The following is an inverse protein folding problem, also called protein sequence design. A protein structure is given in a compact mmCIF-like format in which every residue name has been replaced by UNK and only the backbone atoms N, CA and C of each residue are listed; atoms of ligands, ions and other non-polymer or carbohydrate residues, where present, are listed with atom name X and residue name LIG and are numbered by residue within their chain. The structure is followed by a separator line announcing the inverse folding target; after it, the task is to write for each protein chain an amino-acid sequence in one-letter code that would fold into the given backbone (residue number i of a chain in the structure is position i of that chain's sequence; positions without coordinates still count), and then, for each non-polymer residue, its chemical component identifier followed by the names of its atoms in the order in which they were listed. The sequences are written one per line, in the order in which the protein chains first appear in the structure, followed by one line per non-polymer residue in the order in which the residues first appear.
data_IF_281622595410
#
_entry.id   IF_281622595410
#
_cell.length_a   1.000
_cell.length_b   1.000
_cell.length_c   1.000
_cell.angle_alpha   90.00
_cell.angle_beta   90.00
_cell.angle_gamma   90.00
#
_symmetry.space_group_name_H-M   'P 1'
#
loop_
_entity.id
_entity.type
_entity.pdbx_description
1 polymer ?
#
# COMPACT_ATOMS: atom_id res chain seq x y z
N UNK A 1 9.25 -19.16 -21.97
CA UNK A 1 9.44 -18.84 -20.44
C UNK A 1 10.30 -17.41 -20.68
N UNK A 2 9.72 -16.76 -19.99
CA UNK A 2 10.09 -15.17 -20.10
C UNK A 2 11.33 -15.12 -19.18
N UNK A 3 12.80 -15.05 -19.49
CA UNK A 3 14.14 -14.75 -19.17
C UNK A 3 13.57 -13.61 -18.24
N UNK A 4 14.06 -13.23 -17.10
CA UNK A 4 13.91 -11.89 -16.02
C UNK A 4 15.18 -10.97 -16.53
N UNK A 5 14.90 -10.25 -17.52
CA UNK A 5 16.51 -9.76 -17.97
C UNK A 5 16.34 -8.36 -17.01
N UNK A 6 16.92 -8.73 -15.97
CA UNK A 6 17.28 -7.61 -14.31
C UNK A 6 18.40 -7.05 -14.47
N UNK A 7 19.52 -7.90 -15.53
CA UNK A 7 20.73 -7.63 -15.45
C UNK A 7 20.80 -6.07 -16.70
N UNK A 8 19.76 -6.36 -17.66
CA UNK A 8 20.01 -5.49 -18.75
C UNK A 8 19.11 -4.11 -18.12
N UNK A 9 18.38 -4.44 -18.11
CA UNK A 9 16.96 -3.07 -17.32
C UNK A 9 17.78 -2.69 -15.83
N UNK A 10 18.47 -3.57 -14.60
CA UNK A 10 19.23 -2.32 -13.87
C UNK A 10 20.04 -1.52 -14.30
N UNK A 11 21.45 -1.86 -15.54
CA UNK A 11 22.20 -1.12 -16.04
C UNK A 11 21.39 0.08 -16.47
N UNK A 12 20.56 -0.11 -17.44
CA UNK A 12 20.04 0.81 -17.92
C UNK A 12 19.42 1.94 -17.12
N UNK A 13 18.35 1.01 -16.23
CA UNK A 13 17.87 2.26 -15.36
C UNK A 13 19.37 2.82 -14.42
N UNK A 14 20.22 2.16 -14.06
CA UNK A 14 20.96 3.27 -13.02
C UNK A 14 21.53 4.41 -14.00
N UNK A 15 21.83 4.00 -15.30
CA UNK A 15 22.28 5.08 -16.53
C UNK A 15 20.84 6.28 -16.48
N UNK A 16 19.33 5.76 -16.35
CA UNK A 16 18.73 6.57 -16.83
C UNK A 16 18.19 7.65 -15.16
N UNK A 17 18.64 7.12 -14.51
CA UNK A 17 18.41 7.92 -13.19
C UNK A 17 19.63 8.74 -12.93
N UNK A 18 20.64 8.49 -13.53
CA UNK A 18 21.99 9.37 -13.09
C UNK A 18 22.68 8.62 -11.76
N UNK A 19 22.24 7.64 -11.27
CA UNK A 19 23.23 7.31 -10.38
C UNK A 19 24.02 6.08 -11.05
N UNK A 20 25.75 6.38 -10.28
CA UNK A 20 26.65 6.04 -10.42
C UNK A 20 26.63 4.45 -10.23
N UNK A 21 27.30 3.33 -10.65
CA UNK A 21 27.38 1.95 -10.05
C UNK A 21 28.31 2.16 -9.02
N UNK A 22 29.25 2.93 -8.64
CA UNK A 22 29.86 3.21 -7.13
C UNK A 22 28.90 3.93 -6.25
N UNK A 23 27.96 4.05 -6.60
CA UNK A 23 26.93 4.68 -5.50
C UNK A 23 25.84 4.11 -5.25
N UNK A 24 25.51 3.41 -6.58
CA UNK A 24 24.86 2.13 -6.24
C UNK A 24 25.45 1.11 -5.37
N UNK A 25 26.67 0.23 -5.49
CA UNK A 25 27.26 -0.21 -4.25
C UNK A 25 27.79 -0.01 -3.40
N UNK A 26 27.62 1.48 -3.12
CA UNK A 26 27.51 1.95 -1.58
C UNK A 26 26.31 1.99 -0.94
N UNK A 27 24.91 2.29 -1.43
CA UNK A 27 23.86 2.13 -0.74
C UNK A 27 23.03 0.69 -0.70
N UNK A 28 23.83 -0.41 -1.61
CA UNK A 28 23.42 -1.87 -1.41
C UNK A 28 24.55 -2.64 -0.70
N UNK A 29 25.23 -1.33 -0.19
CA UNK A 29 26.24 -2.14 0.96
C UNK A 29 27.30 -3.20 0.25
N UNK A 30 27.49 -3.34 -0.89
CA UNK A 30 28.06 -4.54 -1.77
C UNK A 30 29.46 -4.03 -2.51
N UNK A 31 30.38 -4.05 -2.93
CA UNK A 31 31.91 -3.71 -3.51
C UNK A 31 31.52 -3.54 -5.11
N UNK A 32 31.27 -2.45 -5.33
CA UNK A 32 31.56 -2.12 -6.88
C UNK A 32 31.47 -3.17 -8.10
N UNK A 33 32.16 -4.37 -7.61
CA UNK A 33 32.67 -5.19 -9.15
C UNK A 33 31.16 -6.49 -8.70
N UNK A 34 30.89 -6.08 -7.73
CA UNK A 34 29.51 -7.47 -7.57
C UNK A 34 28.34 -6.55 -8.12
N UNK A 35 28.64 -5.16 -8.48
CA UNK A 35 26.98 -4.65 -8.87
C UNK A 35 26.27 -5.47 -10.37
N UNK A 36 27.35 -6.23 -11.10
CA UNK A 36 27.00 -7.10 -12.11
C UNK A 36 26.53 -8.45 -11.92
N UNK A 37 26.87 -8.66 -10.53
CA UNK A 37 26.90 -10.22 -9.96
C UNK A 37 25.11 -9.99 -9.44
N UNK A 38 24.86 -9.00 -8.40
CA UNK A 38 23.80 -8.45 -8.45
C UNK A 38 22.66 -8.65 -9.33
N UNK A 39 23.10 -7.64 -10.21
CA UNK A 39 22.03 -7.79 -11.54
C UNK A 39 21.77 -8.93 -12.29
N UNK A 40 22.59 -9.63 -11.92
CA UNK A 40 22.38 -11.46 -12.77
C UNK A 40 21.54 -12.14 -11.17
N UNK A 41 21.23 -12.03 -9.94
CA UNK A 41 20.24 -12.43 -9.55
C UNK A 41 18.80 -12.97 -9.49
N UNK A 42 18.87 -14.25 -9.58
CA UNK A 42 17.41 -14.58 -9.58
C UNK A 42 16.75 -14.41 -8.29
N UNK A 43 17.04 -13.75 -7.11
CA UNK A 43 16.42 -13.95 -5.89
C UNK A 43 15.49 -12.16 -5.41
N UNK A 44 14.52 -12.95 -6.00
CA UNK A 44 13.18 -11.38 -5.82
C UNK A 44 13.57 -10.71 -4.51
N UNK A 45 14.35 -10.43 -3.11
CA UNK A 45 14.71 -10.03 -1.78
C UNK A 45 15.99 -8.90 -2.66
N UNK A 46 16.46 -9.47 -3.31
CA UNK A 46 17.79 -8.77 -4.02
C UNK A 46 16.99 -8.16 -4.90
N UNK A 47 16.42 -8.20 -5.64
CA UNK A 47 16.17 -7.37 -6.42
C UNK A 47 15.06 -6.27 -5.86
N UNK A 48 14.26 -6.52 -5.05
CA UNK A 48 13.66 -5.87 -4.54
C UNK A 48 14.23 -4.77 -3.77
N UNK A 49 15.35 -5.34 -2.57
CA UNK A 49 16.52 -4.08 -2.40
C UNK A 49 16.87 -3.01 -3.45
N UNK A 50 17.31 -3.84 -4.25
CA UNK A 50 17.65 -2.87 -5.32
C UNK A 50 16.59 -1.87 -5.89
N UNK A 51 15.90 -2.24 -6.09
CA UNK A 51 14.72 -1.42 -6.24
C UNK A 51 14.41 0.07 -5.53
N UNK A 52 14.10 -0.44 -4.12
CA UNK A 52 14.31 0.63 -3.44
C UNK A 52 15.61 1.36 -3.13
N UNK A 53 16.86 1.07 -3.57
CA UNK A 53 17.90 1.84 -3.60
C UNK A 53 17.70 2.71 -4.83
N UNK A 54 17.08 2.50 -5.82
CA UNK A 54 17.48 2.94 -7.14
C UNK A 54 16.18 3.80 -7.24
N UNK A 55 15.18 3.87 -6.34
CA UNK A 55 14.03 4.61 -6.23
C UNK A 55 12.55 4.29 -7.25
N UNK A 56 12.94 2.89 -7.75
CA UNK A 56 12.03 2.57 -8.83
C UNK A 56 11.20 1.56 -8.71
N UNK A 57 9.85 1.54 -9.02
CA UNK A 57 8.88 0.26 -8.91
C UNK A 57 9.37 -1.20 -9.16
N UNK A 58 9.42 -2.07 -8.09
CA UNK A 58 9.68 -2.88 -8.24
C UNK A 58 9.17 -4.23 -9.86
N UNK A 59 8.68 -3.63 -10.12
CA UNK A 59 7.87 -4.46 -11.03
C UNK A 59 8.51 -4.06 -12.27
N UNK A 60 9.49 -2.79 -12.65
CA UNK A 60 10.11 -1.96 -13.75
C UNK A 60 11.41 -3.54 -13.64
N UNK A 61 11.46 -3.65 -12.96
CA UNK A 61 12.84 -4.95 -12.77
C UNK A 61 12.53 -5.94 -13.20
N UNK A 62 11.10 -6.49 -13.01
CA UNK A 62 10.93 -7.66 -13.35
C UNK A 62 10.31 -7.74 -14.70
N UNK A 63 10.27 -7.16 -15.48
CA UNK A 63 9.77 -7.20 -16.82
C UNK A 63 8.08 -7.68 -17.25
N UNK A 64 7.36 -7.58 -16.05
CA UNK A 64 6.00 -7.84 -15.88
C UNK A 64 5.54 -6.63 -16.72
N UNK A 65 5.80 -5.89 -16.89
CA UNK A 65 5.28 -4.62 -17.94
C UNK A 65 5.41 -4.64 -18.96
N UNK A 66 4.87 -5.11 -20.31
CA UNK A 66 4.59 -4.57 -21.65
C UNK A 66 5.84 -3.82 -21.80
N UNK A 67 6.46 -3.00 -22.18
CA UNK A 67 7.63 -1.91 -22.48
C UNK A 67 6.21 -0.66 -22.92
N UNK A 68 6.03 -0.17 -22.31
CA UNK A 68 5.54 1.07 -23.68
C UNK A 68 7.10 1.62 -23.38
N UNK A 69 7.18 2.24 -24.51
CA UNK A 69 8.70 2.42 -25.59
C UNK A 69 9.34 3.42 -24.57
N UNK A 70 10.76 2.70 -23.70
CA UNK A 70 11.08 3.57 -22.50
C UNK A 70 11.23 4.81 -23.16
N UNK A 71 11.29 5.13 -24.06
CA UNK A 71 11.39 6.34 -24.83
C UNK A 71 10.81 7.91 -24.44
N UNK A 72 9.86 7.20 -24.39
CA UNK A 72 8.64 8.44 -24.16
C UNK A 72 7.61 8.69 -22.84
N UNK A 73 8.27 8.38 -21.80
CA UNK A 73 7.60 8.51 -20.80
C UNK A 73 8.56 9.20 -19.81
N UNK A 74 8.75 10.11 -19.55
CA UNK A 74 9.46 11.11 -18.70
C UNK A 74 9.41 10.58 -17.40
N UNK A 75 10.45 10.65 -16.65
CA UNK A 75 10.76 9.98 -15.51
C UNK A 75 10.15 11.42 -14.40
N UNK A 76 10.21 12.17 -14.60
CA UNK A 76 9.62 13.44 -14.04
C UNK A 76 8.12 13.20 -14.34
N UNK A 77 7.39 12.52 -14.72
CA UNK A 77 5.88 12.35 -14.73
C UNK A 77 5.44 10.94 -13.70
N UNK A 78 6.69 10.68 -13.42
CA UNK A 78 6.19 9.77 -11.91
C UNK A 78 6.90 10.29 -10.51
N UNK A 79 7.88 11.42 -10.55
CA UNK A 79 8.33 12.51 -9.82
C UNK A 79 7.57 13.80 -9.60
N UNK A 80 6.35 14.08 -10.54
CA UNK A 80 5.59 15.07 -10.14
C UNK A 80 4.30 15.02 -9.55
N UNK A 81 4.00 13.71 -9.06
CA UNK A 81 2.14 13.23 -7.91
C UNK A 81 3.57 13.14 -7.16
N UNK A 82 3.16 14.89 -6.33
CA UNK A 82 3.18 15.27 -4.51
C UNK A 82 2.19 13.59 -4.57
N UNK A 83 3.36 12.75 -3.94
CA UNK A 83 2.53 11.39 -3.08
C UNK A 83 2.46 12.49 -1.70
N UNK A 84 1.25 12.07 -1.70
CA UNK A 84 0.54 12.47 -0.16
C UNK A 84 1.83 11.75 0.99
N UNK A 85 2.34 12.41 1.65
CA UNK A 85 3.59 12.19 2.57
C UNK A 85 2.98 12.56 3.96
N UNK A 86 3.87 11.76 4.54
CA UNK A 86 3.37 12.14 6.35
C UNK A 86 3.63 13.01 6.58
N UNK A 87 4.35 13.79 6.20
CA UNK A 87 4.69 15.92 6.37
C UNK A 87 3.48 16.40 6.19
N UNK A 88 2.12 15.61 5.29
CA UNK A 88 0.86 16.59 4.87
C UNK A 88 -0.24 15.96 5.67
N UNK A 89 -0.15 15.30 6.38
CA UNK A 89 -0.62 14.71 7.55
C UNK A 89 -0.98 15.63 8.55
N UNK A 90 -2.03 16.53 8.83
CA UNK A 90 -1.99 16.98 10.39
C UNK A 90 -2.21 16.41 11.52
N UNK A 91 -1.07 16.17 12.33
CA UNK A 91 -0.88 15.86 13.47
C UNK A 91 -1.83 16.16 14.78
N UNK A 92 -2.37 16.98 14.87
CA UNK A 92 -3.36 18.03 15.93
C UNK A 92 -4.54 16.77 15.90
N UNK A 93 -5.38 17.96 16.18
CA UNK A 93 -6.92 16.71 17.05
C UNK A 93 -7.91 17.88 16.73
N UNK A 94 -7.92 18.87 16.36
CA UNK A 94 -8.53 19.99 16.45
C UNK A 94 -9.61 19.76 15.19
N UNK A 95 -11.19 20.11 14.97
CA UNK A 95 -11.78 19.76 14.24
C UNK A 95 -11.31 20.30 12.62
N UNK A 96 -10.41 21.06 12.58
CA UNK A 96 -9.96 21.24 11.33
C UNK A 96 -8.75 20.56 10.57
N UNK A 97 -7.67 20.03 11.58
CA UNK A 97 -7.25 18.83 11.70
C UNK A 97 -7.89 17.72 10.66
N UNK A 98 -9.00 17.21 11.36
CA UNK A 98 -10.17 16.24 10.91
C UNK A 98 -10.20 16.12 9.68
N UNK A 99 -10.63 17.86 9.34
CA UNK A 99 -10.97 17.83 8.16
C UNK A 99 -10.07 17.85 6.74
N UNK A 100 -8.87 18.40 7.20
CA UNK A 100 -7.96 18.40 6.44
C UNK A 100 -7.45 16.53 5.97
N UNK A 101 -7.66 15.99 7.41
CA UNK A 101 -7.07 14.73 7.10
C UNK A 101 -8.06 13.59 6.06
N UNK A 102 -9.33 14.51 6.44
CA UNK A 102 -10.67 13.70 5.79
C UNK A 102 -10.37 14.26 4.16
N UNK A 103 -10.03 15.09 3.86
CA UNK A 103 -9.74 15.69 2.60
C UNK A 103 -8.57 14.74 1.71
N UNK A 104 -7.24 14.52 2.75
CA UNK A 104 -6.60 13.89 2.15
C UNK A 104 -6.58 12.24 2.06
N UNK A 105 -7.24 11.88 2.77
CA UNK A 105 -7.85 10.33 2.12
C UNK A 105 -8.99 10.23 1.18
N UNK A 106 -9.42 11.51 0.79
CA UNK A 106 -10.58 11.09 -0.49
C UNK A 106 -9.83 11.46 -1.16
N UNK A 107 -8.30 12.48 -1.17
CA UNK A 107 -7.35 12.71 -2.92
C UNK A 107 -6.76 11.52 -2.87
N UNK A 108 -6.24 10.38 -1.75
CA UNK A 108 -5.36 9.22 -1.44
C UNK A 108 -6.24 8.24 -2.52
N UNK A 109 -7.75 8.34 -1.90
CA UNK A 109 -8.24 6.88 -2.47
C UNK A 109 -9.07 7.27 -4.41
N UNK A 110 -9.03 8.73 -4.75
CA UNK A 110 -8.70 8.90 -5.63
C UNK A 110 -7.60 8.73 -6.63
N UNK A 111 -6.18 9.00 -6.30
CA UNK A 111 -5.41 8.01 -6.85
C UNK A 111 -5.29 7.13 -6.90
N UNK A 112 -5.05 6.05 -6.00
CA UNK A 112 -5.62 5.02 -5.60
C UNK A 112 -6.61 4.57 -6.69
N UNK A 113 -7.36 4.77 -6.94
CA UNK A 113 -8.63 3.92 -8.04
C UNK A 113 -7.80 4.16 -9.31
N UNK A 114 -7.28 5.31 -9.54
CA UNK A 114 -6.55 5.32 -10.98
C UNK A 114 -5.55 4.50 -11.50
N UNK A 115 -4.85 4.40 -10.35
CA UNK A 115 -3.55 3.05 -10.53
C UNK A 115 -4.25 1.93 -11.02
N UNK A 116 -5.18 1.95 -9.88
CA UNK A 116 -5.84 0.09 -9.63
C UNK A 116 -7.13 0.53 -10.70
N UNK A 117 -7.63 0.40 -11.84
CA UNK A 117 -9.10 0.86 -12.56
C UNK A 117 -9.99 -0.44 -11.89
N UNK A 118 -9.65 -2.24 -11.72
CA UNK A 118 -10.13 -2.93 -11.62
C UNK A 118 -10.81 -2.21 -9.79
N UNK A 119 -10.13 -1.83 -9.21
CA UNK A 119 -10.77 -1.06 -7.82
C UNK A 119 -10.61 -2.45 -6.73
N UNK A 120 -9.85 -3.24 -7.08
CA UNK A 120 -9.39 -4.34 -6.16
C UNK A 120 -8.35 -4.89 -5.83
N UNK A 121 -7.87 -5.43 -4.78
CA UNK A 121 -6.44 -5.96 -4.83
C UNK A 121 -6.81 -7.65 -3.83
N UNK A 122 -5.73 -8.41 -4.27
CA UNK A 122 -5.68 -9.89 -4.12
C UNK A 122 -5.02 -9.82 -2.54
N UNK A 123 -5.80 -10.39 -1.65
CA UNK A 123 -5.14 -10.89 0.02
C UNK A 123 -4.56 -11.97 -0.42
N UNK A 124 -3.61 -12.58 0.27
CA UNK A 124 -2.55 -13.64 0.51
C UNK A 124 -3.45 -14.39 1.21
N UNK A 125 -3.60 -13.73 2.45
CA UNK A 125 -4.54 -14.87 3.84
C UNK A 125 -5.53 -15.12 3.30
N UNK A 126 -6.32 -14.54 2.52
CA UNK A 126 -7.83 -14.72 2.69
C UNK A 126 -8.12 -15.64 1.09
N UNK A 127 -6.93 -15.66 0.46
CA UNK A 127 -6.68 -16.03 -1.02
C UNK A 127 -7.77 -15.49 -2.19
N UNK A 128 -8.73 -14.53 -1.74
CA UNK A 128 -9.29 -13.65 -2.71
C UNK A 128 -9.33 -12.57 -2.63
N UNK A 129 -9.86 -11.97 -4.02
CA UNK A 129 -9.83 -10.49 -4.10
C UNK A 129 -11.05 -9.66 -3.03
N UNK A 130 -9.99 -8.56 -2.83
CA UNK A 130 -10.70 -7.64 -1.33
C UNK A 130 -10.96 -6.41 -2.30
N UNK A 131 -12.61 -5.84 -2.61
CA UNK A 131 -12.66 -4.88 -3.55
C UNK A 131 -12.93 -3.37 -2.61
N UNK A 132 -12.35 -2.19 -3.77
CA UNK A 132 -12.64 -1.03 -3.18
C UNK A 132 -13.97 -0.68 -3.73
N UNK A 133 -14.84 0.27 -3.05
CA UNK A 133 -16.31 0.58 -2.93
C UNK A 133 -16.47 2.12 -2.63
N UNK A 134 -17.17 2.69 -2.39
CA UNK A 134 -17.72 3.93 -2.83
C UNK A 134 -18.31 4.00 -0.69
N UNK A 135 -18.83 3.03 0.01
CA UNK A 135 -18.93 2.73 0.93
C UNK A 135 -17.15 2.36 1.84
N UNK A 136 -16.51 2.03 1.08
CA UNK A 136 -14.81 1.75 1.75
C UNK A 136 -14.33 3.69 1.88
N UNK A 137 -14.60 4.59 1.13
CA UNK A 137 -14.28 5.63 1.32
C UNK A 137 -14.70 6.42 2.07
N UNK A 138 -16.28 6.22 2.31
CA UNK A 138 -17.02 7.27 3.35
C UNK A 138 -16.41 6.20 4.84
N UNK A 139 -16.65 5.45 4.83
CA UNK A 139 -16.19 4.42 6.24
C UNK A 139 -14.91 5.02 6.72
N UNK A 140 -13.77 4.73 6.35
CA UNK A 140 -12.52 5.16 6.25
C UNK A 140 -12.26 6.54 6.07
N UNK A 141 -12.79 7.38 5.39
CA UNK A 141 -12.52 8.59 5.31
C UNK A 141 -13.06 9.26 7.14
N UNK A 142 -14.08 9.11 7.20
CA UNK A 142 -15.17 9.23 8.35
C UNK A 142 -14.62 8.47 10.09
N UNK A 143 -13.82 7.58 9.77
CA UNK A 143 -13.01 6.76 11.05
C UNK A 143 -11.53 7.30 11.31
N UNK A 144 -11.06 6.92 10.07
CA UNK A 144 -8.95 7.43 10.09
C UNK A 144 -9.16 8.40 10.08
N UNK A 145 -9.86 9.46 9.57
CA UNK A 145 -9.44 11.00 9.83
C UNK A 145 -9.46 11.57 11.54
N UNK A 146 -10.08 10.95 12.08
CA UNK A 146 -10.21 11.14 13.94
C UNK A 146 -9.05 11.00 14.25
N UNK A 147 -7.86 10.16 13.82
CA UNK A 147 -6.55 10.30 14.44
C UNK A 147 -5.34 10.55 13.07
N UNK A 148 -4.03 10.74 13.70
CA UNK A 148 -2.99 11.34 12.85
C UNK A 148 -2.72 9.68 12.14
N UNK A 149 -2.33 8.45 13.43
CA UNK A 149 -1.96 6.80 12.93
C UNK A 149 -3.30 6.40 12.11
N UNK A 150 -4.51 6.71 12.22
CA UNK A 150 -5.13 5.98 11.35
C UNK A 150 -5.00 6.68 10.48
N UNK A 151 -4.33 8.06 10.09
CA UNK A 151 -4.50 8.84 8.53
C UNK A 151 -3.41 8.01 7.93
N UNK A 152 -2.27 8.09 8.19
CA UNK A 152 -1.37 7.51 8.28
C UNK A 152 -0.82 5.85 7.85
N UNK A 153 -1.59 4.87 8.32
CA UNK A 153 -2.10 3.83 8.04
C UNK A 153 -3.07 3.46 6.57
N UNK A 154 -3.70 4.73 5.99
CA UNK A 154 -4.53 4.89 4.92
C UNK A 154 -3.64 4.73 3.79
N UNK A 155 -2.21 5.67 3.72
CA UNK A 155 -1.57 5.57 3.08
C UNK A 155 -0.54 4.23 2.47
N UNK A 156 -0.55 3.36 3.53
CA UNK A 156 -0.19 1.98 3.23
C UNK A 156 -1.08 0.76 2.59
N UNK A 157 -2.12 1.73 1.98
CA UNK A 157 -3.51 0.89 1.85
C UNK A 157 -3.17 -0.87 1.06
N UNK A 158 -2.58 -0.54 -0.06
CA UNK A 158 -2.22 -1.78 -0.84
C UNK A 158 -1.14 -2.54 -0.04
N UNK A 159 -0.34 -2.43 0.95
CA UNK A 159 0.40 -3.13 1.90
C UNK A 159 -0.82 -4.11 3.02
N UNK A 160 -1.93 -3.23 3.29
CA UNK A 160 -2.99 -3.75 4.40
C UNK A 160 -3.95 -4.30 2.98
N UNK A 161 -4.26 -4.12 2.32
CA UNK A 161 -5.40 -4.91 1.48
C UNK A 161 -4.84 -6.29 1.26
N UNK A 162 -3.21 -6.46 0.73
CA UNK A 162 -2.68 -7.55 0.28
C UNK A 162 -2.24 -8.23 1.64
N UNK A 163 -1.94 -8.16 2.65
CA UNK A 163 -1.47 -8.78 3.41
C UNK A 163 -2.04 -8.94 5.23
N UNK A 164 -3.24 -8.31 5.42
CA UNK A 164 -3.99 -8.37 6.61
C UNK A 164 -3.97 -9.74 6.73
N UNK A 165 -4.22 -10.37 7.74
CA UNK A 165 -4.43 -11.47 7.72
C UNK A 165 -5.77 -11.60 8.75
N UNK A 166 -6.96 -12.50 8.63
CA UNK A 166 -7.75 -12.35 9.44
C UNK A 166 -7.95 -12.82 10.86
N UNK A 167 -8.67 -12.62 11.66
CA UNK A 167 -8.74 -12.32 13.05
C UNK A 167 -9.87 -13.28 13.66
N UNK A 168 -10.87 -12.02 13.12
CA UNK A 168 -12.14 -13.10 13.37
C UNK A 168 -13.42 -12.47 12.32
N UNK A 169 -14.34 -13.64 12.15
CA UNK A 169 -15.76 -13.52 11.53
C UNK A 169 -16.89 -12.66 12.46
N UNK A 170 -17.56 -11.40 12.52
CA UNK A 170 -18.54 -11.86 13.05
C UNK A 170 -19.74 -11.21 12.39
N UNK A 171 -21.19 -11.24 12.63
CA UNK A 171 -21.86 -10.96 11.92
C UNK A 171 -22.59 -9.57 11.46
N UNK A 172 -22.85 -8.98 10.43
CA UNK A 172 -23.17 -7.88 10.17
C UNK A 172 -24.59 -6.79 10.95
N UNK A 173 -24.02 -5.85 11.23
CA UNK A 173 -25.56 -5.16 12.16
C UNK A 173 -26.51 -4.88 11.53
N UNK A 174 -27.57 -5.37 10.91
CA UNK A 174 -28.60 -5.56 10.58
C UNK A 174 -29.68 -4.05 10.55
N UNK A 175 -29.62 -3.19 11.77
CA UNK A 175 -29.84 -2.12 11.48
C UNK A 175 -29.07 -1.08 11.11
N UNK A 176 -27.59 -0.97 10.56
CA UNK A 176 -26.83 -0.51 10.11
C UNK A 176 -26.68 -0.08 8.64
N UNK A 177 -27.45 0.91 8.61
CA UNK A 177 -27.64 1.57 6.58
C UNK A 177 -26.58 1.06 6.27
N UNK A 178 -25.18 0.89 6.41
CA UNK A 178 -23.93 0.58 5.73
C UNK A 178 -23.53 -0.38 5.51
N UNK A 179 -24.17 -1.56 6.90
CA UNK A 179 -23.88 -2.61 7.10
C UNK A 179 -24.84 -3.73 6.54
N UNK A 180 -26.18 -3.25 5.62
CA UNK A 180 -27.51 -3.82 5.31
C UNK A 180 -26.70 -5.06 3.85
N UNK A 181 -26.13 -4.49 3.35
CA UNK A 181 -25.75 -5.58 2.37
C UNK A 181 -24.70 -6.73 2.39
N UNK A 182 -24.09 -6.59 3.77
CA UNK A 182 -23.15 -7.37 4.56
C UNK A 182 -24.10 -8.63 5.43
N UNK A 183 -23.83 -9.82 5.21
CA UNK A 183 -23.91 -10.93 6.06
C UNK A 183 -23.08 -11.62 6.82
N UNK A 184 -21.55 -10.55 6.75
CA UNK A 184 -20.85 -10.75 8.09
C UNK A 184 -19.46 -9.85 8.18
N UNK A 185 -18.74 -9.22 8.53
CA UNK A 185 -18.07 -8.66 8.78
C UNK A 185 -16.71 -9.69 8.92
N UNK A 186 -15.80 -9.86 8.04
CA UNK A 186 -14.30 -10.24 8.56
C UNK A 186 -13.32 -8.72 9.37
N UNK A 187 -12.87 -9.31 10.50
CA UNK A 187 -12.19 -7.93 10.86
C UNK A 187 -10.53 -8.72 11.15
N UNK A 188 -9.50 -7.96 10.23
CA UNK A 188 -8.51 -8.76 9.29
C UNK A 188 -7.37 -7.15 10.61
N UNK A 189 -6.03 -7.69 10.55
CA UNK A 189 -5.20 -6.79 11.25
C UNK A 189 -3.79 -6.83 10.10
N UNK A 190 -2.57 -5.85 10.53
CA UNK A 190 -1.86 -5.98 9.57
C UNK A 190 -0.80 -4.93 10.42
N UNK A 191 0.40 -5.07 10.51
CA UNK A 191 1.56 -4.50 11.21
C UNK A 191 1.81 -3.29 10.39
N UNK A 192 1.57 -2.25 9.77
CA UNK A 192 2.42 -0.92 9.51
C UNK A 192 3.62 -0.68 9.89
N UNK A 193 4.71 -0.47 9.23
CA UNK A 193 5.91 0.24 9.37
C UNK A 193 5.32 1.31 9.64
N UNK A 194 5.78 2.21 10.98
CA UNK A 194 5.73 3.68 11.44
C UNK A 194 4.47 3.61 12.26
N UNK A 195 3.41 2.67 12.08
CA UNK A 195 1.94 3.14 12.74
C UNK A 195 2.06 1.88 13.56
N UNK A 196 2.12 0.91 13.61
CA UNK A 196 1.69 -0.02 14.56
C UNK A 196 0.98 -1.15 13.98
N UNK A 197 -0.20 -1.79 14.80
CA UNK A 197 -0.87 -2.24 14.72
C UNK A 197 -1.79 -1.86 13.90
N UNK A 198 -2.70 -2.30 12.88
CA UNK A 198 -3.83 -1.86 12.40
C UNK A 198 -5.19 -2.79 11.88
N UNK A 199 -6.66 -2.35 12.49
CA UNK A 199 -7.46 -3.11 11.84
C UNK A 199 -8.13 -2.64 10.74
N UNK A 200 -8.14 -3.66 9.74
CA UNK A 200 -9.26 -3.64 8.70
C UNK A 200 -10.33 -4.16 9.22
N UNK A 201 -11.97 -3.35 8.47
CA UNK A 201 -12.79 -4.32 8.77
C UNK A 201 -13.07 -4.65 6.64
N UNK A 202 -13.94 -5.64 6.77
CA UNK A 202 -14.22 -6.35 5.33
C UNK A 202 -15.70 -6.86 5.33
N UNK A 203 -16.68 -6.60 4.93
CA UNK A 203 -17.77 -6.33 4.87
C UNK A 203 -17.87 -7.91 3.26
N UNK A 204 -18.81 -9.00 4.24
CA UNK A 204 -18.62 -10.30 3.02
C UNK A 204 -20.34 -9.86 2.40
N UNK A 205 -20.35 -9.32 1.09
CA UNK A 205 -21.84 -9.27 0.69
C UNK A 205 -22.62 -10.71 0.67
N UNK A 206 -24.02 -10.27 0.71
CA UNK A 206 -25.17 -11.70 0.93
C UNK A 206 -25.48 -11.79 -0.81
N UNK A 207 -25.07 -10.63 -1.56
CA UNK A 207 -25.68 -11.43 -2.77
C UNK A 207 -24.47 -12.50 -4.00
N UNK A 208 -23.32 -12.28 -3.74
CA UNK A 208 -22.58 -12.97 -4.24
C UNK A 208 -20.89 -13.14 -3.81
N UNK A 209 -21.11 -13.35 -2.14
CA UNK A 209 -19.59 -13.16 -1.15
C UNK A 209 -19.14 -12.50 -1.84
N UNK A 210 -19.17 -11.15 -2.10
CA UNK A 210 -17.96 -10.67 -2.36
C UNK A 210 -17.30 -9.66 -1.29
N UNK A 211 -15.72 -9.92 -1.26
CA UNK A 211 -15.18 -9.00 -0.14
C UNK A 211 -14.68 -7.34 -0.45
N UNK A 212 -15.37 -6.68 0.42
CA UNK A 212 -15.56 -5.40 0.51
C UNK A 212 -14.81 -4.19 1.40
N UNK A 213 -13.36 -4.15 0.97
CA UNK A 213 -13.04 -3.18 2.13
C UNK A 213 -14.39 -2.36 2.97
N UNK A 214 -14.08 -2.15 4.09
CA UNK A 214 -15.65 -1.16 4.91
C UNK A 214 -14.42 -0.17 5.53
N UNK A 215 -13.48 -0.72 6.49
CA UNK A 215 -13.14 0.21 6.92
C UNK A 215 -11.86 0.15 7.50
N UNK A 216 -10.57 1.42 7.62
CA UNK A 216 -9.17 0.97 8.35
C UNK A 216 -8.70 2.11 9.36
N UNK A 217 -8.55 1.21 10.45
CA UNK A 217 -7.98 1.92 11.57
C UNK A 217 -6.73 2.14 11.98
N UNK A 218 -6.34 2.67 12.61
CA UNK A 218 -4.80 2.19 13.04
C UNK A 218 -5.65 2.07 14.82
N UNK A 219 -5.04 0.86 15.79
CA UNK A 219 -5.14 0.27 17.11
C UNK A 219 -4.49 1.07 17.87
N UNK A 220 -5.13 1.96 18.88
CA UNK A 220 -3.74 2.76 19.60
C UNK A 220 -3.24 1.71 20.81
N UNK A 221 -2.00 1.78 20.56
CA UNK A 221 -0.97 1.34 21.03
C UNK A 221 -1.20 1.82 22.81
N UNK A 222 -1.83 2.60 23.33
CA UNK A 222 -2.03 3.00 24.49
C UNK A 222 -2.85 2.60 25.41
N UNK A 223 -4.29 1.71 24.37
CA UNK A 223 -5.20 0.54 25.18
C UNK A 223 -4.54 -0.82 25.90
N UNK A 224 -2.96 -0.93 25.59
CA UNK A 224 -2.38 -2.27 25.79
C UNK A 224 -1.50 -2.28 27.67
N UNK A 225 -1.56 -1.10 28.04
CA UNK A 225 -1.12 -1.07 29.51
C UNK A 225 -2.14 -1.20 30.23
N UNK A 226 -3.29 -1.46 30.10
CA UNK A 226 -3.96 -2.09 31.22
C UNK A 226 -4.83 -3.66 31.43
N UNK A 227 -3.95 -4.34 30.72
CA UNK A 227 -4.87 -5.58 31.09
C UNK A 227 -3.48 -6.70 31.67
N UNK A 228 -2.65 -6.07 32.60
CA UNK A 228 -1.59 -6.97 33.08
C UNK A 228 -1.37 -6.28 34.33
N UNK A 229 -2.42 -6.93 35.21
CA UNK A 229 -2.35 -6.78 36.52
C UNK A 229 -3.02 -7.98 37.59
#
# INVERSE_FOLDING_TARGET
MNQIYFEAKGEALLERIGMSKSEFARQMGIRKQNVKALFKSKNLETIYNASKVMGVPFEMLLGFVEEPELSEIPIESYLEQEEITEDDIPSGDTQEDKRRRQKLIYEFYQEWKHRNPDQKKYNINLKEDINIRAVSLDETAAQASLTYLSTLAVLQLDAILTNAWLVKKVPSKPNSKNQRSFESILIMEYVCPGVGRVKMTVGVKRSDKSKVQYCITAIDAGKIKQETN
#
